data_IF_126128956818
#
_entry.id   IF_126128956818
#
_cell.length_a   1.000
_cell.length_b   1.000
_cell.length_c   1.000
_cell.angle_alpha   90.00
_cell.angle_beta   90.00
_cell.angle_gamma   90.00
#
_symmetry.space_group_name_H-M   'P 1'
#
loop_
_entity.id
_entity.type
_entity.pdbx_description
1 polymer ?
#
# COMPACT_ATOMS: atom_id res chain seq x y z
N UNK A 1 6.88 18.92 -17.74
CA UNK A 1 6.93 18.31 -16.82
C UNK A 1 5.78 17.92 -16.45
N UNK A 2 5.84 16.62 -15.95
CA UNK A 2 4.52 16.20 -15.54
C UNK A 2 4.41 16.12 -14.22
N UNK A 3 3.05 16.47 -13.84
CA UNK A 3 2.84 16.95 -12.22
C UNK A 3 3.07 15.70 -11.52
N UNK A 4 3.86 15.73 -10.14
CA UNK A 4 4.01 14.61 -9.33
C UNK A 4 3.05 14.83 -8.85
N UNK A 5 2.09 13.74 -8.79
CA UNK A 5 1.09 13.36 -7.74
C UNK A 5 1.23 12.62 -6.31
N UNK A 6 1.46 12.94 -5.22
CA UNK A 6 1.56 12.11 -4.17
C UNK A 6 0.09 11.52 -4.11
N UNK A 7 -0.01 10.34 -3.40
CA UNK A 7 -0.75 9.59 -3.16
C UNK A 7 -0.59 9.14 -1.32
N UNK A 8 -1.48 9.25 -0.09
CA UNK A 8 -1.07 8.15 0.88
C UNK A 8 -1.86 7.19 0.57
N UNK A 9 -1.49 6.36 1.05
CA UNK A 9 -1.37 4.41 1.86
C UNK A 9 -1.32 4.94 3.34
N UNK A 10 -2.33 4.27 3.91
CA UNK A 10 -2.37 3.30 5.39
C UNK A 10 -2.39 2.43 5.22
N UNK A 11 -1.25 1.56 6.22
CA UNK A 11 -1.41 0.41 6.14
C UNK A 11 -0.84 -0.45 7.51
N UNK A 12 -1.92 -1.23 8.36
CA UNK A 12 -1.61 -1.74 9.72
C UNK A 12 -1.23 -2.90 9.71
N UNK A 13 -0.27 -3.62 10.24
CA UNK A 13 -0.23 -4.93 10.65
C UNK A 13 -1.48 -5.90 11.13
N UNK A 14 -1.50 -6.83 10.36
CA UNK A 14 -2.76 -7.93 11.26
C UNK A 14 -2.21 -8.63 11.86
N UNK A 15 -2.22 -8.73 13.13
CA UNK A 15 -1.84 -9.90 13.95
C UNK A 15 -2.12 -11.46 13.81
N UNK A 16 -3.64 -11.25 12.84
CA UNK A 16 -4.04 -12.77 12.97
C UNK A 16 -3.65 -13.37 11.73
N UNK A 17 -3.41 -12.52 10.59
CA UNK A 17 -2.75 -12.76 9.57
C UNK A 17 -1.10 -13.14 9.39
N UNK A 18 -1.04 -12.52 10.08
CA UNK A 18 0.82 -12.00 10.27
C UNK A 18 1.31 -11.33 8.64
N UNK A 19 0.65 -10.46 8.43
CA UNK A 19 1.06 -9.54 7.20
C UNK A 19 0.80 -7.82 7.48
N UNK A 20 1.29 -7.53 6.97
CA UNK A 20 0.59 -5.86 6.41
C UNK A 20 -0.25 -5.99 5.53
N UNK A 21 -1.49 -4.99 5.64
CA UNK A 21 -2.28 -4.65 5.01
C UNK A 21 -2.54 -3.48 4.39
N UNK A 22 -3.23 -2.77 3.56
CA UNK A 22 -4.08 -1.46 3.15
C UNK A 22 -4.89 -1.50 4.03
N UNK A 23 -5.38 -0.48 4.47
CA UNK A 23 -6.64 0.09 5.23
C UNK A 23 -7.23 1.81 4.67
N UNK A 24 -6.04 1.88 4.35
CA UNK A 24 -7.12 3.44 3.18
C UNK A 24 -5.92 3.84 2.52
N UNK A 25 -6.63 4.45 1.68
CA UNK A 25 -5.81 5.31 0.63
C UNK A 25 -6.42 6.40 -0.15
N UNK A 26 -5.41 6.96 -0.72
CA UNK A 26 -6.05 7.85 -2.28
C UNK A 26 -6.19 7.20 -3.65
N UNK A 27 -6.07 6.09 -3.20
CA UNK A 27 -5.90 5.16 -4.69
C UNK A 27 -7.42 4.23 -4.72
N UNK A 28 -8.33 4.59 -5.59
CA UNK A 28 -9.21 4.23 -5.82
C UNK A 28 -9.37 2.38 -5.91
N UNK A 29 -10.30 1.72 -5.10
CA UNK A 29 -9.84 0.35 -5.15
C UNK A 29 -8.69 -0.15 -4.87
N UNK A 30 -7.83 0.33 -3.89
CA UNK A 30 -6.33 -0.29 -4.33
C UNK A 30 -6.71 -1.12 -2.63
N UNK A 31 -6.17 -2.50 -2.54
CA UNK A 31 -6.16 -3.66 -2.10
C UNK A 31 -5.28 -4.49 -2.12
N UNK A 32 -3.78 -4.05 -1.09
CA UNK A 32 -2.84 -5.03 -0.93
C UNK A 32 -2.18 -5.35 0.39
N UNK A 33 -1.43 -6.60 0.17
CA UNK A 33 -0.89 -7.08 1.79
C UNK A 33 0.70 -7.63 1.40
N UNK A 34 1.31 -7.89 2.67
CA UNK A 34 3.00 -8.46 2.35
C UNK A 34 2.87 -9.25 3.64
N UNK A 35 3.81 -9.50 3.61
CA UNK A 35 4.58 -10.71 4.78
C UNK A 35 5.85 -9.76 5.67
N UNK A 36 6.01 -8.30 4.89
CA UNK A 36 7.03 -7.34 5.37
C UNK A 36 6.46 -6.12 4.99
N UNK A 37 6.54 -4.90 5.47
CA UNK A 37 6.67 -3.79 5.27
C UNK A 37 7.30 -3.22 3.86
N UNK A 38 8.56 -3.69 3.53
CA UNK A 38 9.00 -3.78 2.24
C UNK A 38 8.75 -4.35 1.28
N UNK A 39 8.19 -5.65 1.85
CA UNK A 39 7.30 -6.28 0.37
C UNK A 39 6.64 -5.61 -0.15
N UNK A 40 5.50 -5.06 1.16
CA UNK A 40 3.86 -4.29 1.30
C UNK A 40 4.23 -3.07 -0.14
N UNK A 41 5.84 -2.38 0.12
CA UNK A 41 6.57 -0.92 -0.04
C UNK A 41 6.40 -1.70 -1.85
N UNK A 42 7.29 -2.26 -1.94
CA UNK A 42 7.50 -3.14 -3.14
C UNK A 42 6.38 -3.20 -4.15
N UNK A 43 5.44 -4.15 -3.50
CA UNK A 43 3.94 -3.93 -4.43
C UNK A 43 2.73 -2.69 -4.50
N UNK A 44 3.24 -1.84 -3.75
CA UNK A 44 2.92 -0.39 -3.76
C UNK A 44 3.11 0.13 -4.78
N UNK A 45 4.78 0.46 -5.38
CA UNK A 45 4.98 0.69 -6.64
C UNK A 45 4.90 0.56 -7.67
N UNK A 46 4.12 -0.64 -7.59
CA UNK A 46 3.83 -1.31 -8.89
C UNK A 46 2.40 -0.84 -9.42
N UNK A 47 1.11 -0.55 -7.70
CA UNK A 47 -0.04 -0.43 -8.61
C UNK A 47 -0.32 0.69 -7.82
N UNK A 48 0.15 1.73 -7.71
CA UNK A 48 -0.13 3.20 -7.63
C UNK A 48 0.73 3.81 -8.53
N UNK A 49 -0.42 4.64 -9.23
CA UNK A 49 0.01 5.77 -10.56
C UNK A 49 0.99 6.46 -10.69
#
# INVERSE_FOLDING_TARGET
MMPQKIFRVFATWDMDAQVWSVTDSDVPGLAAEAETIEDLEAKLRELVP
#
